data_IF_224444362082
#
_entry.id   IF_224444362082
#
_cell.length_a   1.000
_cell.length_b   1.000
_cell.length_c   1.000
_cell.angle_alpha   90.00
_cell.angle_beta   90.00
_cell.angle_gamma   90.00
#
_symmetry.space_group_name_H-M   'P 1'
#
loop_
_entity.id
_entity.type
_entity.pdbx_description
1 polymer ?
#
# COMPACT_ATOMS: atom_id res chain seq x y z
N UNK A 1 -55.91 44.69 -16.47
CA UNK A 1 -55.28 45.38 -17.04
C UNK A 1 -54.18 45.92 -15.90
N UNK A 2 -52.60 45.26 -15.81
CA UNK A 2 -51.96 46.10 -14.94
C UNK A 2 -51.38 47.18 -16.10
N UNK A 3 -52.04 48.38 -15.12
CA UNK A 3 -51.92 49.97 -15.37
C UNK A 3 -52.27 50.42 -16.19
N UNK A 4 -53.57 50.39 -16.11
CA UNK A 4 -54.55 51.72 -16.47
C UNK A 4 -54.76 52.40 -17.79
N UNK A 5 -53.71 51.80 -19.23
CA UNK A 5 -53.85 51.80 -20.21
C UNK A 5 -55.67 51.45 -21.09
N UNK A 6 -55.30 51.63 -22.23
CA UNK A 6 -56.34 51.00 -23.01
C UNK A 6 -56.02 50.45 -23.62
N UNK A 7 -56.49 49.27 -24.46
CA UNK A 7 -56.01 48.58 -25.80
C UNK A 7 -55.44 49.46 -26.89
N UNK A 8 -56.43 50.39 -27.40
CA UNK A 8 -56.01 50.87 -28.59
C UNK A 8 -55.01 51.51 -28.57
N UNK A 9 -54.89 52.52 -27.01
CA UNK A 9 -53.42 53.21 -27.06
C UNK A 9 -52.06 52.35 -27.17
N UNK A 10 -52.23 51.09 -26.36
CA UNK A 10 -51.17 50.48 -26.90
C UNK A 10 -50.70 49.73 -28.00
N UNK A 11 -52.03 49.50 -28.59
CA UNK A 11 -51.64 49.51 -29.69
C UNK A 11 -51.07 49.98 -30.72
N UNK A 12 -51.64 51.66 -30.89
CA UNK A 12 -50.61 52.26 -31.70
C UNK A 12 -49.68 52.80 -30.85
N UNK A 13 -49.17 52.25 -30.33
CA UNK A 13 -47.52 52.92 -29.37
C UNK A 13 -46.44 51.96 -30.43
N UNK A 14 -45.44 52.97 -31.35
CA UNK A 14 -44.88 51.93 -32.39
C UNK A 14 -43.58 51.60 -31.35
N UNK A 15 -43.62 51.44 -30.27
CA UNK A 15 -42.50 50.83 -29.24
C UNK A 15 -42.64 49.29 -29.04
N UNK A 16 -44.04 48.86 -29.05
CA UNK A 16 -45.01 47.71 -28.72
C UNK A 16 -44.50 46.85 -29.96
N UNK A 17 -44.12 47.52 -31.58
CA UNK A 17 -43.77 46.57 -32.68
C UNK A 17 -45.22 45.82 -33.58
N UNK A 18 -46.11 45.98 -32.53
CA UNK A 18 -47.06 45.36 -33.23
C UNK A 18 -47.93 45.32 -34.53
N UNK A 19 -48.12 44.80 -35.24
CA UNK A 19 -49.14 45.15 -36.89
C UNK A 19 -49.85 43.68 -36.70
N UNK A 20 -51.15 44.62 -36.95
CA UNK A 20 -52.21 43.52 -37.02
C UNK A 20 -52.34 42.73 -38.68
N UNK A 21 -52.42 41.32 -38.81
CA UNK A 21 -52.74 40.89 -40.48
C UNK A 21 -53.77 41.17 -40.58
N UNK A 22 -53.89 41.89 -42.30
CA UNK A 22 -54.89 41.94 -43.29
C UNK A 22 -56.35 42.59 -42.44
N UNK A 23 -56.35 43.39 -42.17
CA UNK A 23 -57.31 44.59 -41.48
C UNK A 23 -58.03 44.00 -40.30
N UNK A 24 -57.63 43.65 -39.83
CA UNK A 24 -58.28 43.56 -38.19
C UNK A 24 -57.69 44.51 -37.18
N UNK A 25 -58.93 44.61 -36.40
CA UNK A 25 -58.88 45.53 -35.43
C UNK A 25 -57.40 45.18 -34.20
N UNK A 26 -56.47 45.63 -34.26
CA UNK A 26 -55.31 45.91 -33.77
C UNK A 26 -55.31 45.83 -32.19
N UNK A 27 -56.66 46.41 -31.44
CA UNK A 27 -56.75 46.43 -30.19
C UNK A 27 -57.01 44.94 -29.66
N UNK A 28 -58.20 44.64 -30.48
CA UNK A 28 -58.56 43.11 -30.37
C UNK A 28 -57.83 41.98 -30.56
N UNK A 29 -56.83 42.13 -31.41
CA UNK A 29 -55.77 41.14 -32.06
C UNK A 29 -55.39 40.79 -30.85
N UNK A 30 -54.54 42.54 -30.14
CA UNK A 30 -53.47 42.68 -28.86
C UNK A 30 -54.06 41.80 -27.76
N UNK A 31 -55.43 42.27 -27.36
CA UNK A 31 -55.86 41.63 -26.03
C UNK A 31 -56.29 39.81 -26.10
N UNK A 32 -56.49 39.39 -27.66
CA UNK A 32 -56.15 38.52 -27.63
C UNK A 32 -55.16 37.41 -26.99
N UNK A 33 -54.08 38.07 -27.38
CA UNK A 33 -52.68 37.22 -27.67
C UNK A 33 -52.07 37.38 -26.05
N UNK A 34 -52.31 38.70 -25.54
CA UNK A 34 -52.27 38.80 -23.95
C UNK A 34 -52.91 37.97 -23.16
N UNK A 35 -53.63 37.06 -23.37
CA UNK A 35 -54.86 36.76 -22.33
C UNK A 35 -54.59 35.15 -22.67
N UNK A 36 -54.13 34.69 -24.21
CA UNK A 36 -53.52 33.51 -24.64
C UNK A 36 -52.46 33.33 -23.88
N UNK A 37 -51.47 34.10 -24.25
CA UNK A 37 -50.21 33.90 -22.97
C UNK A 37 -50.49 33.42 -22.18
N UNK A 38 -50.83 34.69 -21.20
CA UNK A 38 -51.54 34.52 -19.80
C UNK A 38 -52.18 32.69 -19.53
N UNK A 39 -53.41 32.51 -20.20
CA UNK A 39 -53.65 31.66 -19.89
C UNK A 39 -53.02 29.90 -20.10
N UNK A 40 -51.67 30.06 -20.61
CA UNK A 40 -50.69 29.14 -20.96
C UNK A 40 -49.74 29.45 -19.61
N UNK A 41 -50.02 30.35 -19.17
CA UNK A 41 -48.60 30.24 -17.84
C UNK A 41 -49.59 29.84 -16.93
N UNK A 42 -50.99 30.03 -16.57
CA UNK A 42 -51.44 29.63 -15.52
C UNK A 42 -51.49 28.35 -15.62
N UNK A 43 -51.33 27.53 -16.33
CA UNK A 43 -51.74 26.07 -16.59
C UNK A 43 -49.94 25.29 -16.65
N UNK A 44 -49.34 26.22 -17.09
CA UNK A 44 -47.85 25.82 -16.51
C UNK A 44 -47.55 25.99 -15.13
N UNK A 45 -48.00 27.13 -14.63
CA UNK A 45 -47.98 27.23 -12.95
C UNK A 45 -48.63 26.37 -12.31
N UNK A 46 -49.55 25.54 -12.56
CA UNK A 46 -50.64 24.71 -11.91
C UNK A 46 -50.11 23.45 -12.23
N UNK A 47 -49.17 23.20 -12.90
CA UNK A 47 -48.21 21.84 -13.65
C UNK A 47 -46.68 21.82 -12.67
N UNK A 48 -46.71 22.87 -12.19
CA UNK A 48 -45.16 22.53 -11.24
C UNK A 48 -45.89 22.43 -10.05
N UNK A 49 -44.93 21.19 -9.59
CA UNK A 49 -44.95 20.09 -8.34
C UNK A 49 -44.53 21.26 -7.18
N UNK A 50 -45.35 21.44 -5.93
CA UNK A 50 -45.63 22.37 -5.18
C UNK A 50 -43.81 22.10 -4.41
N UNK A 51 -43.70 23.17 -3.83
CA UNK A 51 -42.20 23.42 -3.37
C UNK A 51 -42.00 22.36 -1.73
N UNK A 52 -43.24 21.91 -1.80
CA UNK A 52 -43.21 20.99 -0.24
C UNK A 52 -42.73 19.22 -0.60
N UNK A 53 -42.92 19.17 -2.18
CA UNK A 53 -43.20 17.44 -2.46
C UNK A 53 -40.86 17.42 -2.46
N UNK A 54 -40.28 18.76 -2.22
CA UNK A 54 -39.00 18.40 -2.68
C UNK A 54 -38.43 18.22 -1.51
N UNK A 55 -39.04 18.39 0.20
CA UNK A 55 -38.34 18.62 1.10
C UNK A 55 -38.16 17.15 1.81
N UNK A 56 -38.73 16.27 0.97
CA UNK A 56 -39.24 14.77 1.98
C UNK A 56 -39.16 13.85 0.38
N UNK A 57 -38.29 13.85 -0.09
CA UNK A 57 -38.03 12.63 -0.90
C UNK A 57 -36.16 12.32 -0.46
N UNK A 58 -36.50 11.33 0.35
CA UNK A 58 -35.49 10.34 0.35
C UNK A 58 -34.66 9.75 -0.72
N UNK A 59 -33.14 9.72 -0.47
CA UNK A 59 -32.30 9.65 -1.75
C UNK A 59 -33.17 7.91 -2.27
N UNK A 60 -33.16 8.23 -3.45
CA UNK A 60 -34.36 7.39 -4.16
C UNK A 60 -33.42 5.93 -4.21
N UNK A 61 -34.20 4.98 -4.39
CA UNK A 61 -33.49 3.56 -4.23
C UNK A 61 -32.42 3.64 -5.01
N UNK A 62 -32.52 3.90 -6.46
CA UNK A 62 -31.19 4.14 -7.26
C UNK A 62 -29.92 4.52 -7.12
N UNK A 63 -30.00 6.03 -5.85
CA UNK A 63 -28.86 6.28 -5.25
C UNK A 63 -28.37 5.35 -4.15
N UNK A 64 -29.18 4.91 -3.52
CA UNK A 64 -28.92 3.74 -2.16
C UNK A 64 -28.12 2.06 -2.71
N UNK A 65 -28.61 1.68 -3.86
CA UNK A 65 -28.33 0.71 -5.12
C UNK A 65 -26.62 1.00 -5.41
N UNK A 66 -26.56 2.25 -5.66
CA UNK A 66 -24.81 3.04 -6.13
C UNK A 66 -24.04 2.84 -5.37
N UNK A 67 -24.60 3.49 -3.84
CA UNK A 67 -23.83 3.31 -2.59
C UNK A 67 -23.57 1.93 -2.28
N UNK A 68 -24.34 1.15 -2.11
CA UNK A 68 -24.05 0.00 -1.70
C UNK A 68 -23.28 -0.58 -2.51
N UNK A 69 -23.76 -0.83 -4.00
CA UNK A 69 -22.83 -1.40 -4.84
C UNK A 69 -20.95 -0.87 -4.67
N UNK A 70 -20.91 0.38 -3.99
CA UNK A 70 -19.66 1.33 -4.35
C UNK A 70 -18.87 0.47 -2.96
N UNK A 71 -19.82 -0.05 -1.75
CA UNK A 71 -19.28 -0.18 -0.48
C UNK A 71 -18.44 -1.69 -0.66
N UNK A 72 -19.82 -2.79 -1.51
CA UNK A 72 -19.70 -4.04 -1.82
C UNK A 72 -18.24 -3.93 -2.63
N UNK A 73 -18.42 -3.55 -3.91
CA UNK A 73 -16.88 -3.62 -4.64
C UNK A 73 -16.00 -3.22 -3.74
N UNK A 74 -15.82 -1.84 -2.72
CA UNK A 74 -14.38 -1.74 -2.00
C UNK A 74 -14.22 -2.85 -1.10
N UNK A 75 -15.34 -3.66 -0.62
CA UNK A 75 -14.89 -4.57 0.87
C UNK A 75 -14.88 -5.70 -0.17
N UNK A 76 -14.69 -6.28 -1.71
CA UNK A 76 -14.35 -7.35 -2.15
C UNK A 76 -13.32 -6.90 -2.64
N UNK A 77 -12.91 -6.09 -3.16
CA UNK A 77 -11.50 -5.28 -3.12
C UNK A 77 -10.68 -5.39 -2.01
N UNK A 78 -11.04 -5.16 -0.99
CA UNK A 78 -10.10 -5.13 0.24
C UNK A 78 -10.04 -6.42 0.91
N UNK A 79 -11.06 -7.44 0.97
CA UNK A 79 -11.30 -8.84 0.85
C UNK A 79 -9.83 -9.72 -0.44
N UNK A 80 -10.15 -9.25 -1.32
CA UNK A 80 -9.49 -9.14 -2.52
C UNK A 80 -7.78 -9.20 -1.94
N UNK A 81 -7.61 -8.06 -1.78
CA UNK A 81 -5.92 -7.42 -1.49
C UNK A 81 -6.02 -8.41 0.28
N UNK A 82 -6.43 -8.12 1.11
CA UNK A 82 -6.04 -8.87 1.81
C UNK A 82 -5.50 -10.53 1.70
N UNK A 83 -6.28 -11.21 1.25
CA UNK A 83 -6.73 -12.23 0.21
C UNK A 83 -5.22 -13.11 -0.72
N UNK A 84 -5.09 -11.98 -1.56
CA UNK A 84 -4.51 -12.18 -2.83
C UNK A 84 -3.75 -11.34 -3.16
N UNK A 85 -3.22 -9.79 -1.90
CA UNK A 85 -2.26 -9.03 -1.98
C UNK A 85 -1.09 -9.54 -1.50
N UNK A 86 0.33 -9.08 -1.69
CA UNK A 86 1.57 -9.38 -1.27
C UNK A 86 1.33 -10.34 -0.13
N UNK A 87 0.41 -11.06 0.51
CA UNK A 87 1.30 -11.86 1.58
C UNK A 87 2.50 -12.06 1.63
N UNK A 88 3.31 -11.53 1.73
CA UNK A 88 4.87 -11.75 1.94
C UNK A 88 4.81 -12.62 3.15
N UNK A 89 5.31 -14.03 2.56
CA UNK A 89 5.16 -15.22 3.23
C UNK A 89 5.12 -15.40 4.51
N UNK A 90 5.31 -14.58 5.23
CA UNK A 90 5.33 -14.34 6.68
C UNK A 90 4.41 -15.40 7.01
N UNK A 91 4.36 -16.70 6.94
CA UNK A 91 3.32 -17.47 7.61
C UNK A 91 3.76 -17.26 8.82
N UNK A 92 2.96 -17.45 10.11
CA UNK A 92 3.01 -17.22 11.41
C UNK A 92 3.89 -18.05 11.84
N UNK A 93 5.65 -17.47 11.74
CA UNK A 93 6.20 -18.21 12.40
C UNK A 93 6.33 -18.24 14.05
N UNK A 94 5.98 -19.52 14.23
CA UNK A 94 6.36 -19.39 16.10
C UNK A 94 7.10 -18.42 16.70
N UNK A 95 7.98 -17.68 15.95
CA UNK A 95 9.25 -17.34 15.80
C UNK A 95 8.74 -16.16 16.87
N UNK A 96 8.38 -15.24 16.48
CA UNK A 96 7.99 -13.85 16.63
C UNK A 96 7.28 -13.62 18.32
N UNK A 97 8.13 -12.94 19.01
CA UNK A 97 7.96 -12.86 20.64
C UNK A 97 8.80 -13.91 21.36
N UNK A 98 9.50 -14.59 20.82
CA UNK A 98 11.00 -15.30 21.37
C UNK A 98 11.88 -14.77 21.57
N UNK A 99 12.64 -14.72 22.82
CA UNK A 99 13.96 -14.73 22.56
C UNK A 99 15.01 -15.63 21.66
N UNK A 100 15.70 -14.56 20.88
CA UNK A 100 16.46 -14.85 19.79
C UNK A 100 18.00 -16.00 20.38
N UNK A 101 18.23 -17.34 19.67
CA UNK A 101 19.14 -18.40 20.20
C UNK A 101 20.39 -17.30 19.98
N UNK A 102 21.03 -17.27 21.38
CA UNK A 102 22.47 -16.64 21.49
C UNK A 102 23.55 -17.21 20.31
N UNK A 103 24.38 -16.78 20.00
CA UNK A 103 25.17 -17.50 19.35
C UNK A 103 26.65 -16.40 19.03
N UNK A 104 28.15 -16.90 18.90
CA UNK A 104 28.90 -16.29 18.62
C UNK A 104 29.40 -17.15 17.34
N UNK A 105 29.87 -16.49 16.07
CA UNK A 105 30.36 -16.89 15.28
C UNK A 105 31.94 -15.84 14.78
N UNK A 106 32.33 -16.50 13.39
CA UNK A 106 33.34 -15.60 13.06
C UNK A 106 33.30 -14.67 12.18
N UNK A 107 34.07 -13.43 12.23
CA UNK A 107 33.37 -12.19 10.76
C UNK A 107 34.10 -12.63 10.33
N UNK A 108 33.53 -12.72 8.66
CA UNK A 108 34.65 -13.34 7.22
C UNK A 108 34.90 -12.00 6.67
N UNK A 109 34.07 -10.75 7.51
CA UNK A 109 34.60 -9.47 6.01
C UNK A 109 34.95 -8.47 7.31
N UNK A 110 36.00 -8.66 8.54
CA UNK A 110 36.66 -7.46 9.57
C UNK A 110 37.43 -7.99 10.31
N UNK A 111 37.36 -10.05 10.17
CA UNK A 111 38.47 -10.33 11.55
C UNK A 111 36.88 -10.36 12.66
N UNK A 112 37.51 -11.35 13.89
CA UNK A 112 37.26 -11.23 15.32
C UNK A 112 36.22 -11.94 15.12
N UNK A 113 35.35 -11.99 16.08
CA UNK A 113 33.83 -12.52 16.58
C UNK A 113 32.96 -11.81 16.72
N UNK A 114 31.60 -11.97 15.75
CA UNK A 114 30.46 -11.37 16.10
C UNK A 114 29.77 -12.18 17.65
N UNK A 115 28.64 -11.74 18.42
CA UNK A 115 28.54 -12.39 19.56
C UNK A 115 26.78 -11.71 19.90
N UNK A 116 25.79 -12.29 19.36
CA UNK A 116 24.43 -11.68 19.22
C UNK A 116 24.40 -10.90 20.48
N UNK A 117 24.08 -11.63 21.91
CA UNK A 117 23.95 -11.08 23.17
C UNK A 117 24.92 -9.65 23.40
N UNK A 118 25.94 -9.38 22.47
CA UNK A 118 26.85 -7.84 22.63
C UNK A 118 25.67 -6.90 22.31
N UNK A 119 25.06 -6.98 21.18
CA UNK A 119 24.34 -6.03 20.53
C UNK A 119 22.79 -5.76 21.49
N UNK A 120 22.67 -6.40 22.31
CA UNK A 120 21.56 -6.42 23.22
C UNK A 120 21.76 -4.78 24.14
N UNK A 121 20.70 -4.02 24.11
CA UNK A 121 20.57 -2.77 24.03
C UNK A 121 21.38 -1.47 23.35
N UNK A 122 21.89 -1.82 22.52
CA UNK A 122 22.84 -1.06 21.34
C UNK A 122 22.08 -1.02 20.17
N UNK A 123 21.69 -2.11 19.66
CA UNK A 123 21.39 -2.55 18.39
C UNK A 123 19.77 -3.38 18.02
N UNK A 124 19.31 -3.14 17.14
CA UNK A 124 18.36 -4.26 16.71
C UNK A 124 19.50 -5.05 15.18
N UNK A 125 19.17 -6.23 15.52
CA UNK A 125 19.78 -7.15 14.59
C UNK A 125 19.33 -7.67 13.29
N UNK A 126 19.18 -7.55 12.28
CA UNK A 126 18.71 -7.85 11.26
C UNK A 126 19.81 -9.30 10.15
N UNK A 127 19.13 -10.07 10.87
CA UNK A 127 19.50 -11.68 10.61
C UNK A 127 19.21 -11.78 9.15
N UNK A 128 20.47 -12.06 8.18
CA UNK A 128 19.94 -13.09 6.74
C UNK A 128 20.69 -14.01 6.21
N UNK A 129 19.65 -15.17 6.78
CA UNK A 129 20.21 -16.76 6.47
C UNK A 129 20.14 -16.58 5.08
N UNK A 130 21.54 -17.38 4.25
CA UNK A 130 21.28 -17.74 3.07
C UNK A 130 22.01 -18.83 2.45
N UNK A 131 22.24 -19.76 1.28
CA UNK A 131 22.71 -20.55 0.31
C UNK A 131 24.15 -19.90 0.28
N UNK A 132 24.85 -19.27 0.38
CA UNK A 132 25.62 -18.27 0.70
C UNK A 132 26.61 -18.31 -0.95
N UNK A 133 27.73 -19.52 -1.19
CA UNK A 133 28.49 -19.20 -2.82
C UNK A 133 27.87 -20.29 -3.34
N UNK A 134 26.55 -20.81 -3.38
CA UNK A 134 25.94 -21.25 -4.11
C UNK A 134 24.84 -20.98 -5.00
N UNK A 135 24.48 -19.85 -4.39
CA UNK A 135 22.91 -19.05 -4.32
C UNK A 135 23.45 -17.54 -5.08
N UNK A 136 23.73 -17.11 -6.09
CA UNK A 136 23.93 -16.04 -6.70
C UNK A 136 23.26 -14.78 -6.54
N UNK A 137 21.97 -14.99 -6.52
CA UNK A 137 21.25 -13.83 -5.84
C UNK A 137 20.92 -13.66 -4.29
N UNK A 138 21.09 -14.29 -3.69
CA UNK A 138 21.37 -14.58 -2.10
C UNK A 138 22.56 -12.84 -2.15
N UNK A 139 23.55 -13.42 -2.76
CA UNK A 139 25.14 -12.93 -2.60
C UNK A 139 24.82 -11.34 -3.29
N UNK A 140 24.26 -10.86 -4.21
CA UNK A 140 23.71 -9.66 -4.76
C UNK A 140 22.85 -8.95 -4.00
N UNK A 141 21.90 -9.87 -3.16
CA UNK A 141 20.95 -8.85 -2.41
C UNK A 141 21.48 -8.69 -1.32
N UNK A 142 22.93 -9.37 -0.69
CA UNK A 142 24.10 -9.21 0.31
C UNK A 142 24.78 -7.45 -0.16
N UNK A 143 25.39 -7.77 -1.20
CA UNK A 143 25.43 -6.26 -1.82
C UNK A 143 24.75 -5.27 -2.00
N UNK A 144 23.19 -5.14 -2.16
CA UNK A 144 22.53 -4.58 -2.37
C UNK A 144 22.26 -4.35 -0.68
N UNK A 145 21.93 -4.70 -0.06
CA UNK A 145 21.66 -4.80 1.38
C UNK A 145 23.14 -3.93 2.23
N UNK A 146 24.11 -3.92 1.43
CA UNK A 146 25.34 -3.26 2.49
C UNK A 146 25.69 -1.95 1.41
N UNK A 147 25.01 -1.53 0.42
CA UNK A 147 24.53 -0.43 -0.11
C UNK A 147 23.76 0.82 0.24
N UNK A 148 22.73 -0.03 0.30
CA UNK A 148 21.67 0.39 1.73
C UNK A 148 21.49 0.30 3.17
N UNK A 149 22.71 -0.17 3.57
CA UNK A 149 22.85 -0.07 4.71
C UNK A 149 22.59 0.89 5.65
N UNK A 150 23.05 2.52 5.36
CA UNK A 150 22.62 3.15 5.95
C UNK A 150 21.18 3.99 6.19
N UNK A 151 20.39 3.04 5.17
CA UNK A 151 19.22 3.53 5.89
C UNK A 151 18.56 2.42 6.78
N UNK A 152 19.06 1.00 7.13
CA UNK A 152 18.48 0.15 8.36
C UNK A 152 19.64 1.27 9.44
N UNK A 153 20.85 1.71 9.46
CA UNK A 153 20.98 2.51 10.32
C UNK A 153 20.45 3.64 11.24
N UNK A 154 19.66 4.14 10.39
CA UNK A 154 18.69 5.66 10.92
C UNK A 154 17.73 4.53 11.48
N UNK A 155 17.62 3.28 12.00
CA UNK A 155 16.54 2.47 12.74
C UNK A 155 17.33 1.35 13.96
N UNK A 156 18.72 1.87 14.05
CA UNK A 156 19.46 1.40 14.72
C UNK A 156 19.71 -0.06 14.60
N UNK A 157 19.64 -0.56 13.31
CA UNK A 157 20.09 -1.85 12.59
C UNK A 157 20.96 -2.19 12.15
N UNK A 158 22.07 -3.10 12.71
CA UNK A 158 22.76 -3.83 12.21
C UNK A 158 22.10 -5.40 11.21
N UNK A 159 22.77 -5.32 9.77
CA UNK A 159 22.63 -6.11 9.00
C UNK A 159 23.88 -7.18 9.11
N UNK A 160 23.44 -8.48 9.19
CA UNK A 160 24.34 -9.67 9.35
C UNK A 160 23.47 -10.64 8.31
N UNK A 161 24.96 -10.86 7.54
CA UNK A 161 24.28 -12.38 6.69
C UNK A 161 24.99 -13.65 7.71
N UNK A 162 24.46 -14.75 7.48
CA UNK A 162 25.17 -16.13 7.82
C UNK A 162 24.75 -17.19 6.79
N UNK A 163 25.98 -17.43 6.77
CA UNK A 163 25.84 -18.79 5.69
C UNK A 163 26.65 -20.14 6.00
N UNK A 164 26.33 -20.90 5.61
CA UNK A 164 27.40 -22.69 6.26
C UNK A 164 28.40 -22.84 5.00
N UNK A 165 29.15 -21.95 4.44
CA UNK A 165 30.41 -21.54 4.14
C UNK A 165 31.74 -21.09 5.21
N UNK A 166 32.41 -22.10 4.36
CA UNK A 166 33.71 -21.79 5.67
C UNK A 166 34.12 -20.41 5.23
N UNK A 167 35.06 -20.18 6.49
CA UNK A 167 35.38 -18.46 6.50
C UNK A 167 36.53 -17.90 5.53
N UNK A 168 37.59 -18.17 5.59
CA UNK A 168 38.23 -18.23 3.97
C UNK A 168 37.18 -17.90 2.91
N UNK A 169 36.39 -18.61 2.56
CA UNK A 169 35.91 -18.83 1.14
C UNK A 169 34.81 -17.19 1.03
N UNK A 170 34.46 -16.71 2.56
CA UNK A 170 33.52 -15.71 2.30
C UNK A 170 34.11 -14.73 2.74
N UNK A 171 35.45 -14.70 3.26
CA UNK A 171 36.59 -13.91 3.57
C UNK A 171 36.49 -13.57 2.19
N UNK A 172 36.88 -14.17 1.66
CA UNK A 172 37.67 -13.80 -0.25
C UNK A 172 36.36 -13.07 -0.75
N UNK A 173 35.43 -13.61 -0.62
CA UNK A 173 34.16 -13.25 -1.41
C UNK A 173 34.04 -11.61 -1.15
N UNK A 174 33.47 -11.75 0.18
CA UNK A 174 33.48 -10.27 0.95
C UNK A 174 34.65 -8.90 0.47
N UNK A 175 35.98 -9.71 0.35
CA UNK A 175 37.09 -8.72 -0.20
C UNK A 175 36.56 -8.04 -1.79
N UNK A 176 36.21 -9.22 -2.55
CA UNK A 176 36.01 -9.53 -3.71
C UNK A 176 34.65 -8.75 -4.35
N UNK A 177 33.64 -8.84 -3.43
CA UNK A 177 32.40 -8.12 -3.72
C UNK A 177 32.39 -6.58 -3.08
N UNK A 178 33.39 -6.36 -2.08
CA UNK A 178 33.49 -4.95 -1.59
C UNK A 178 32.47 -4.57 -0.62
N UNK A 179 31.90 -5.50 0.24
CA UNK A 179 30.77 -5.77 1.23
C UNK A 179 31.75 -5.14 2.79
N UNK A 180 31.27 -4.23 3.50
CA UNK A 180 31.91 -3.58 4.24
C UNK A 180 30.92 -2.33 5.45
N UNK A 181 30.11 -2.51 4.91
CA UNK A 181 28.97 -2.01 5.52
C UNK A 181 28.55 -2.62 6.50
N UNK A 182 28.55 -3.80 6.25
CA UNK A 182 27.56 -4.72 6.64
C UNK A 182 28.35 -6.25 7.69
N UNK A 183 27.69 -6.85 8.34
CA UNK A 183 28.37 -7.94 8.93
C UNK A 183 28.26 -9.38 7.92
N UNK A 184 29.26 -9.94 7.89
CA UNK A 184 29.58 -11.54 6.88
C UNK A 184 29.92 -12.62 7.98
N UNK A 185 29.05 -13.48 8.57
CA UNK A 185 29.56 -14.55 8.95
C UNK A 185 29.62 -15.50 8.80
N UNK A 186 30.56 -17.16 8.52
CA UNK A 186 30.27 -18.00 8.44
C UNK A 186 29.99 -19.24 9.67
N UNK A 187 29.19 -20.10 9.43
CA UNK A 187 28.59 -21.26 10.06
C UNK A 187 28.77 -22.47 9.26
N UNK A 188 29.76 -22.84 9.39
CA UNK A 188 30.07 -24.03 8.21
C UNK A 188 29.70 -25.05 9.02
N UNK A 189 29.44 -25.43 10.47
CA UNK A 189 28.60 -26.21 11.08
C UNK A 189 27.29 -26.71 11.32
N UNK A 190 26.48 -25.37 10.50
CA UNK A 190 25.32 -25.35 10.56
C UNK A 190 24.44 -24.72 11.69
N UNK A 191 25.47 -24.75 12.89
CA UNK A 191 24.96 -24.94 14.01
C UNK A 191 23.87 -23.62 14.72
N UNK A 192 24.32 -22.82 13.87
CA UNK A 192 23.79 -21.30 14.34
C UNK A 192 22.27 -21.62 13.27
N UNK A 193 22.82 -22.03 11.72
CA UNK A 193 21.66 -22.19 10.96
C UNK A 193 20.14 -23.24 11.42
N UNK A 194 20.62 -24.45 11.83
CA UNK A 194 19.45 -25.23 12.65
C UNK A 194 19.36 -24.18 13.47
N UNK A 195 19.77 -24.33 14.91
CA UNK A 195 19.23 -23.45 15.71
C UNK A 195 17.86 -22.67 15.49
N UNK A 196 18.11 -21.59 14.52
CA UNK A 196 17.03 -20.96 13.77
C UNK A 196 16.20 -21.60 12.70
N UNK A 197 15.94 -22.92 12.78
CA UNK A 197 15.16 -23.29 11.88
C UNK A 197 15.19 -22.92 10.62
N UNK A 198 16.46 -22.59 9.90
CA UNK A 198 16.63 -21.75 8.39
C UNK A 198 17.11 -22.91 7.53
N UNK A 199 17.56 -24.20 7.73
CA UNK A 199 17.88 -25.51 6.86
C UNK A 199 17.02 -26.29 6.68
N UNK A 200 15.30 -26.32 7.04
CA UNK A 200 14.48 -26.99 6.73
C UNK A 200 14.12 -27.42 5.35
N UNK A 201 13.13 -28.31 5.13
CA UNK A 201 12.74 -28.19 3.33
C UNK A 201 11.56 -27.41 2.94
N UNK A 202 10.90 -26.90 4.19
CA UNK A 202 10.37 -25.83 3.88
C UNK A 202 10.69 -24.22 3.33
N UNK A 203 11.74 -23.99 3.88
CA UNK A 203 12.88 -22.67 3.41
C UNK A 203 14.39 -22.85 2.73
N UNK A 204 14.67 -24.23 2.70
CA UNK A 204 15.96 -24.35 1.69
C UNK A 204 16.18 -25.19 0.88
N UNK A 205 16.67 -24.76 -0.72
CA UNK A 205 16.56 -25.63 -1.50
C UNK A 205 17.56 -26.73 -1.68
N UNK A 206 18.66 -26.87 -0.22
CA UNK A 206 19.33 -27.58 0.11
C UNK A 206 19.22 -28.41 1.44
N UNK A 207 18.08 -28.89 1.61
CA UNK A 207 17.79 -29.25 2.93
C UNK A 207 19.02 -29.91 4.42
N UNK A 208 19.32 -29.32 5.03
CA UNK A 208 20.07 -29.85 6.04
C UNK A 208 21.62 -29.37 5.72
N UNK A 209 21.73 -29.11 4.38
CA UNK A 209 23.43 -28.45 3.75
C UNK A 209 23.61 -27.21 3.49
N UNK A 210 22.33 -26.07 3.49
CA UNK A 210 22.38 -24.68 3.32
C UNK A 210 21.12 -24.30 3.96
N UNK A 211 21.42 -23.10 4.78
CA UNK A 211 20.36 -22.48 4.90
C UNK A 211 19.01 -21.99 3.67
N UNK A 212 17.95 -21.73 3.75
CA UNK A 212 17.36 -20.83 3.05
C UNK A 212 17.23 -19.51 2.74
N UNK A 213 16.85 -18.72 1.99
CA UNK A 213 16.76 -17.00 1.74
C UNK A 213 15.75 -16.96 3.03
N UNK A 214 15.89 -16.51 4.40
CA UNK A 214 15.44 -16.15 5.55
C UNK A 214 16.03 -15.06 6.27
N UNK A 215 15.01 -14.27 6.49
CA UNK A 215 15.35 -12.97 7.39
C UNK A 215 14.70 -13.08 8.54
N UNK A 216 15.22 -12.67 9.89
CA UNK A 216 14.51 -12.29 11.11
C UNK A 216 15.30 -11.04 11.88
N UNK A 217 14.51 -10.11 12.33
CA UNK A 217 14.79 -8.96 12.82
C UNK A 217 14.73 -9.36 14.76
N UNK A 218 15.90 -8.87 15.37
CA UNK A 218 16.05 -9.35 16.84
C UNK A 218 15.77 -7.83 16.93
N UNK A 219 15.43 -7.40 18.21
CA UNK A 219 15.57 -5.98 18.60
C UNK A 219 16.18 -6.05 19.58
N UNK A 220 16.60 -4.71 20.40
CA UNK A 220 17.41 -4.68 21.43
C UNK A 220 17.61 -4.90 22.59
N UNK A 221 16.13 -5.67 23.01
CA UNK A 221 16.05 -6.30 24.48
C UNK A 221 16.40 -8.16 24.10
N UNK A 222 16.93 -8.54 22.51
CA UNK A 222 16.99 -10.24 22.31
C UNK A 222 15.70 -10.42 21.76
N UNK A 223 14.50 -9.98 21.43
CA UNK A 223 13.57 -10.72 20.94
C UNK A 223 13.24 -10.60 19.57
N UNK A 224 12.79 -12.05 18.54
CA UNK A 224 12.35 -11.85 17.89
C UNK A 224 11.22 -11.16 17.29
N UNK A 225 11.07 -10.20 16.51
CA UNK A 225 9.77 -9.34 16.43
C UNK A 225 9.43 -10.33 14.73
N UNK A 226 10.04 -10.14 14.17
CA UNK A 226 9.82 -10.09 12.32
C UNK A 226 10.57 -11.44 12.23
N UNK A 227 9.99 -11.95 11.17
CA UNK A 227 10.62 -13.33 10.08
C UNK A 227 9.79 -13.53 9.44
N UNK A 228 10.51 -13.72 7.83
CA UNK A 228 10.13 -13.83 6.90
C UNK A 228 11.35 -14.83 6.26
N UNK A 229 10.33 -16.19 5.46
CA UNK A 229 10.95 -17.18 4.72
C UNK A 229 10.77 -17.34 3.59
N UNK A 230 11.92 -16.33 2.55
CA UNK A 230 11.49 -16.69 1.09
C UNK A 230 12.21 -17.41 0.35
N UNK A 231 12.70 -18.19 0.23
CA UNK A 231 13.38 -19.77 -0.10
C UNK A 231 12.46 -20.48 0.49
N UNK A 232 12.26 -21.48 0.19
CA UNK A 232 13.04 -21.74 -1.26
C UNK A 232 12.71 -21.31 -2.74
N UNK A 233 11.20 -20.71 -2.40
CA UNK A 233 10.96 -20.29 -4.00
C UNK A 233 11.57 -18.58 -4.58
N UNK A 234 11.90 -17.75 -3.57
CA UNK A 234 12.16 -16.38 -3.97
C UNK A 234 13.47 -16.64 -3.41
N UNK A 235 15.00 -15.97 -3.92
CA UNK A 235 15.98 -16.30 -3.62
C UNK A 235 16.78 -14.41 -3.94
N UNK A 236 15.85 -13.38 -4.13
CA UNK A 236 15.98 -12.47 -4.13
C UNK A 236 14.13 -11.08 -3.86
N UNK A 237 14.82 -10.98 -2.82
CA UNK A 237 13.62 -9.66 -2.31
C UNK A 237 14.24 -8.07 -2.55
N UNK A 238 13.36 -7.03 -3.01
CA UNK A 238 13.55 -5.75 -3.19
C UNK A 238 13.90 -5.00 -1.47
N UNK A 239 15.00 -4.26 -1.40
CA UNK A 239 15.76 -3.74 -0.31
C UNK A 239 14.74 -2.68 1.13
N UNK A 240 13.86 -2.50 -0.38
CA UNK A 240 12.85 -1.51 0.33
C UNK A 240 11.74 -2.07 0.60
N UNK A 241 11.35 -3.57 0.58
CA UNK A 241 10.31 -4.32 1.19
C UNK A 241 10.94 -4.69 2.81
N UNK A 242 12.15 -4.81 2.73
CA UNK A 242 12.90 -5.95 3.70
C UNK A 242 12.85 -4.67 4.44
N UNK A 243 13.13 -2.91 4.32
CA UNK A 243 13.37 -1.69 5.07
C UNK A 243 11.49 -1.31 5.37
N UNK A 244 11.14 -1.55 5.18
CA UNK A 244 9.63 -1.35 5.35
C UNK A 244 8.93 -2.45 6.76
N UNK A 245 9.30 -3.99 6.17
CA UNK A 245 8.79 -4.66 7.37
C UNK A 245 9.52 -4.48 8.55
N UNK A 246 10.75 -4.39 8.46
CA UNK A 246 11.74 -3.83 9.58
C UNK A 246 11.00 -2.57 10.58
N UNK A 247 10.84 -1.54 9.32
CA UNK A 247 10.16 -0.44 10.15
C UNK A 247 9.20 -0.68 10.46
N UNK A 248 7.87 -1.46 10.51
CA UNK A 248 6.66 -1.68 10.72
C UNK A 248 7.18 -3.12 12.36
N UNK A 249 8.11 -3.73 12.08
CA UNK A 249 7.98 -4.53 13.32
C UNK A 249 8.45 -3.33 14.37
N UNK A 250 9.43 -2.51 13.84
CA UNK A 250 10.47 -1.68 15.02
C UNK A 250 9.24 -0.54 16.22
N UNK A 251 7.94 -0.45 15.09
CA UNK A 251 6.63 0.63 15.57
C UNK A 251 5.68 0.12 16.18
N UNK A 252 5.70 -1.48 16.60
CA UNK A 252 4.39 -1.93 16.99
C UNK A 252 5.17 -1.83 18.51
#
# INVERSE_FOLDING_TARGET
MPGGRTWDKVARDRKVGFHAPGGADPAGALRALYYRRHAKMDREAKQLPSADERRHRAPGSRQMIVLVTILVAFALVAVYVVQYGPNLGAKPSGWVGRDAPDFSLAIANGGGTFTLSAERGQHNVLLFFNEGLGCSPCLQQMVSLDGDAGSFQQFHVVIVQITGDSLSDMSTWSQQSGVSHTIVLADPTLAVCNAYDTTGAAVSMMPGAAPGHTFLLVNETGTVVWRADFGPTDMSVPDSQILQAVQNALSG
#
